data_IF_906367120166
#
_entry.id   IF_906367120166
#
_cell.length_a   1.000
_cell.length_b   1.000
_cell.length_c   1.000
_cell.angle_alpha   90.00
_cell.angle_beta   90.00
_cell.angle_gamma   90.00
#
_symmetry.space_group_name_H-M   'P 1'
#
loop_
_entity.id
_entity.type
_entity.pdbx_description
1 polymer ?
#
# COMPACT_ATOMS: atom_id res chain seq x y z
N UNK A 1 -10.07 -14.45 -48.37
CA UNK A 1 -8.21 -14.57 -48.77
C UNK A 1 -7.79 -14.18 -47.31
N UNK A 2 -7.04 -15.78 -46.24
CA UNK A 2 -6.44 -15.12 -45.41
C UNK A 2 -5.16 -14.08 -45.30
N UNK A 3 -5.64 -13.29 -44.32
CA UNK A 3 -4.51 -12.26 -43.74
C UNK A 3 -3.19 -13.54 -43.50
N UNK A 4 -2.86 -14.44 -43.09
CA UNK A 4 -1.86 -14.94 -42.51
C UNK A 4 -1.08 -15.45 -44.25
N UNK A 5 0.25 -14.60 -43.96
CA UNK A 5 0.86 -15.37 -45.54
C UNK A 5 1.34 -16.50 -44.62
N UNK A 6 1.57 -17.73 -45.33
CA UNK A 6 2.39 -19.08 -45.55
C UNK A 6 3.92 -18.55 -45.36
N UNK A 7 3.81 -17.92 -44.13
CA UNK A 7 5.36 -17.75 -43.02
C UNK A 7 5.76 -18.67 -42.54
N UNK A 8 6.64 -19.64 -43.44
CA UNK A 8 7.11 -20.66 -43.13
C UNK A 8 8.70 -20.34 -42.55
N UNK A 9 8.76 -18.97 -41.77
CA UNK A 9 9.96 -18.76 -40.80
C UNK A 9 9.98 -20.21 -40.00
N UNK A 10 11.18 -20.41 -39.94
CA UNK A 10 11.46 -21.97 -38.91
C UNK A 10 11.60 -20.71 -37.42
N UNK A 11 10.25 -20.38 -36.90
CA UNK A 11 10.57 -19.80 -35.50
C UNK A 11 11.17 -21.13 -34.65
N UNK A 12 12.19 -21.30 -34.14
CA UNK A 12 12.88 -22.10 -33.71
C UNK A 12 11.86 -21.84 -32.12
N UNK A 13 11.08 -22.61 -32.01
CA UNK A 13 10.09 -22.79 -30.84
C UNK A 13 10.97 -23.46 -30.08
N UNK A 14 11.98 -23.62 -29.45
CA UNK A 14 12.79 -24.66 -28.59
C UNK A 14 13.24 -23.61 -27.89
N UNK A 15 13.17 -22.23 -28.23
CA UNK A 15 13.42 -20.26 -27.35
C UNK A 15 12.66 -20.07 -26.81
N UNK A 16 11.22 -20.54 -27.22
CA UNK A 16 9.90 -20.41 -26.40
C UNK A 16 10.11 -20.33 -25.26
N UNK A 17 10.24 -19.39 -24.16
CA UNK A 17 9.92 -19.34 -23.22
C UNK A 17 9.09 -20.77 -22.52
N UNK A 18 9.50 -21.67 -22.12
CA UNK A 18 8.71 -22.76 -21.50
C UNK A 18 7.43 -22.64 -20.60
N UNK A 19 6.49 -22.67 -20.44
CA UNK A 19 5.45 -22.38 -19.32
C UNK A 19 5.59 -22.61 -18.00
N UNK A 20 5.44 -21.14 -17.45
CA UNK A 20 5.94 -21.63 -16.09
C UNK A 20 4.44 -21.24 -15.28
N UNK A 21 3.85 -21.70 -14.05
CA UNK A 21 2.83 -21.62 -13.25
C UNK A 21 3.70 -20.16 -12.35
N UNK A 22 4.83 -20.16 -12.32
CA UNK A 22 5.53 -19.00 -11.56
C UNK A 22 5.43 -17.87 -12.59
N UNK A 23 5.40 -16.38 -12.20
CA UNK A 23 5.59 -15.16 -12.77
C UNK A 23 6.94 -15.23 -12.20
N UNK A 24 7.87 -14.52 -13.07
CA UNK A 24 9.09 -13.58 -13.22
C UNK A 24 9.56 -13.25 -11.85
N UNK A 25 8.34 -12.43 -11.26
CA UNK A 25 8.52 -11.28 -9.53
C UNK A 25 8.18 -12.82 -8.73
N UNK A 26 7.29 -13.75 -8.82
CA UNK A 26 7.65 -14.58 -7.37
C UNK A 26 9.09 -15.70 -7.84
N UNK A 27 9.93 -15.89 -9.07
CA UNK A 27 10.90 -16.44 -9.29
C UNK A 27 12.31 -15.62 -8.77
N UNK A 28 12.15 -13.87 -8.71
CA UNK A 28 13.18 -13.23 -8.48
C UNK A 28 12.80 -13.35 -6.87
N UNK A 29 11.89 -13.30 -6.26
CA UNK A 29 10.95 -13.55 -4.51
C UNK A 29 11.77 -14.83 -3.99
N UNK A 30 11.93 -15.82 -4.91
CA UNK A 30 12.41 -17.12 -4.35
C UNK A 30 14.22 -17.03 -3.87
N UNK A 31 14.63 -16.43 -5.36
CA UNK A 31 16.23 -15.87 -5.56
C UNK A 31 16.82 -15.22 -4.39
N UNK A 32 15.22 -14.60 -3.56
CA UNK A 32 16.01 -13.64 -2.55
C UNK A 32 16.33 -14.22 -1.09
N UNK A 33 15.86 -15.63 -1.12
CA UNK A 33 15.80 -16.24 -0.25
C UNK A 33 15.44 -15.82 1.45
N UNK A 34 14.13 -14.82 1.55
CA UNK A 34 13.93 -13.94 2.63
C UNK A 34 12.06 -14.96 2.58
N UNK A 35 11.69 -15.18 4.04
CA UNK A 35 10.37 -15.55 4.38
C UNK A 35 9.49 -14.89 3.16
N UNK A 36 8.82 -15.32 2.68
CA UNK A 36 7.16 -15.13 1.96
C UNK A 36 6.05 -15.31 2.71
N UNK A 37 5.75 -13.97 3.67
CA UNK A 37 4.53 -14.53 4.37
C UNK A 37 3.06 -14.35 3.25
N UNK A 38 2.19 -15.49 3.44
CA UNK A 38 1.12 -15.40 2.93
C UNK A 38 -0.08 -15.61 3.61
N UNK A 39 -1.69 -15.11 3.02
CA UNK A 39 -2.68 -15.40 3.66
C UNK A 39 -3.78 -13.81 3.31
N UNK A 40 -4.56 -13.76 4.31
CA UNK A 40 -5.41 -12.42 3.70
C UNK A 40 -4.95 -11.30 4.90
N UNK A 41 -4.36 -10.81 5.95
CA UNK A 41 -4.05 -10.50 6.71
C UNK A 41 -2.59 -10.69 7.43
N UNK A 42 -1.47 -9.46 7.58
CA UNK A 42 -0.68 -9.78 8.84
C UNK A 42 -1.63 -9.17 10.30
N UNK A 43 -1.15 -9.64 11.32
CA UNK A 43 -1.75 -9.29 12.61
C UNK A 43 -0.77 -8.00 13.15
N UNK A 44 0.55 -8.31 13.06
CA UNK A 44 1.50 -7.00 13.47
C UNK A 44 2.92 -6.90 12.64
N UNK A 45 2.81 -6.20 11.90
CA UNK A 45 4.12 -5.96 11.15
C UNK A 45 5.20 -5.58 12.23
N UNK A 46 5.11 -5.21 13.49
CA UNK A 46 6.28 -4.93 13.85
C UNK A 46 6.83 -6.31 14.29
N UNK A 47 5.97 -7.82 14.33
CA UNK A 47 6.00 -8.95 14.97
C UNK A 47 6.66 -9.69 13.37
N UNK A 48 6.40 -9.23 12.57
CA UNK A 48 6.98 -10.40 11.40
C UNK A 48 8.50 -10.80 11.34
N UNK A 49 8.57 -12.18 11.38
CA UNK A 49 9.86 -12.79 10.80
C UNK A 49 10.91 -12.11 9.24
N UNK A 50 11.63 -11.99 10.26
CA UNK A 50 13.17 -11.66 9.23
C UNK A 50 13.67 -12.07 9.00
N UNK A 51 14.44 -12.53 7.57
CA UNK A 51 16.04 -13.23 7.52
C UNK A 51 16.78 -11.94 7.08
N UNK A 52 18.43 -12.52 7.05
CA UNK A 52 19.12 -11.27 6.35
C UNK A 52 19.24 -11.43 4.67
N UNK A 53 18.78 -10.61 4.26
CA UNK A 53 18.36 -9.60 2.95
C UNK A 53 19.68 -9.14 1.97
N UNK A 54 20.44 -9.96 1.49
CA UNK A 54 21.66 -9.93 0.88
C UNK A 54 21.22 -9.01 0.06
N UNK A 55 20.95 -8.45 -1.00
CA UNK A 55 20.37 -6.97 -1.60
C UNK A 55 20.33 -6.31 -0.93
N UNK A 56 19.41 -5.99 0.04
CA UNK A 56 19.35 -5.18 1.07
C UNK A 56 20.44 -4.86 2.01
N UNK A 57 21.40 -5.58 2.28
CA UNK A 57 22.52 -5.40 2.99
C UNK A 57 21.47 -5.71 4.34
N UNK A 58 20.15 -5.80 4.98
CA UNK A 58 19.33 -5.28 6.22
C UNK A 58 18.66 -6.74 6.63
N UNK A 59 17.50 -6.61 6.94
CA UNK A 59 16.45 -8.24 6.96
C UNK A 59 15.77 -8.02 6.53
N UNK A 60 15.34 -8.76 5.88
CA UNK A 60 13.77 -8.43 5.49
C UNK A 60 12.43 -9.66 5.36
N UNK A 61 11.59 -9.20 4.57
CA UNK A 61 10.45 -10.74 4.64
C UNK A 61 9.25 -9.94 3.35
N UNK A 62 8.97 -10.63 2.07
CA UNK A 62 7.92 -10.75 1.47
C UNK A 62 6.67 -10.74 2.19
N UNK A 63 5.94 -10.27 1.50
CA UNK A 63 4.28 -10.15 2.26
C UNK A 63 3.79 -9.92 0.99
N UNK A 64 2.77 -11.38 0.92
CA UNK A 64 2.14 -11.42 -0.55
C UNK A 64 0.68 -11.98 0.28
N UNK A 65 0.19 -10.77 0.58
CA UNK A 65 -1.71 -10.97 0.62
C UNK A 65 -2.06 -11.89 -1.04
N UNK A 66 -3.64 -12.42 -0.08
CA UNK A 66 -4.36 -12.78 -1.45
C UNK A 66 -4.88 -11.91 -2.52
N UNK A 67 -5.21 -10.64 -1.40
CA UNK A 67 -5.79 -9.14 -2.18
C UNK A 67 -4.51 -8.49 -2.96
N UNK A 68 -3.25 -8.43 -2.78
CA UNK A 68 -2.53 -7.89 -3.54
C UNK A 68 -2.36 -8.09 -4.61
N UNK A 69 -2.90 -9.45 -5.08
CA UNK A 69 -2.82 -9.82 -6.78
C UNK A 69 -1.39 -9.90 -7.83
N UNK A 70 -1.30 -9.40 -8.72
CA UNK A 70 -0.63 -9.24 -9.75
C UNK A 70 0.01 -7.73 -9.75
N UNK A 71 -0.70 -6.88 -8.99
CA UNK A 71 -0.24 -5.75 -9.49
C UNK A 71 0.81 -4.93 -8.44
N UNK A 72 0.42 -5.08 -7.63
CA UNK A 72 1.46 -4.64 -6.30
C UNK A 72 2.42 -5.89 -5.30
N UNK A 73 3.54 -5.66 -5.01
CA UNK A 73 4.12 -6.63 -4.23
C UNK A 73 4.38 -5.49 -2.52
N UNK A 74 4.52 -6.04 -1.45
CA UNK A 74 5.25 -5.70 -0.55
C UNK A 74 6.02 -6.24 0.73
N UNK A 75 7.13 -5.74 1.02
CA UNK A 75 8.34 -6.46 2.49
C UNK A 75 8.32 -5.56 2.84
N UNK A 76 8.81 -5.69 3.84
CA UNK A 76 9.27 -5.43 5.83
C UNK A 76 10.69 -4.97 5.11
N UNK A 77 11.72 -4.61 5.65
CA UNK A 77 12.38 -4.11 6.00
C UNK A 77 13.31 -3.74 6.99
N UNK A 78 14.02 -4.54 7.67
CA UNK A 78 14.27 -4.50 9.32
C UNK A 78 16.01 -4.09 9.38
N UNK A 79 16.25 -2.93 9.75
CA UNK A 79 17.50 -2.16 9.63
C UNK A 79 18.12 -2.70 10.66
N UNK A 80 19.32 -3.69 11.78
CA UNK A 80 19.56 -3.58 12.85
C UNK A 80 20.33 -1.83 13.54
N UNK A 81 20.83 -2.44 14.92
CA UNK A 81 20.69 -1.03 15.44
C UNK A 81 22.15 -0.35 14.66
N UNK A 82 22.44 0.87 14.20
CA UNK A 82 23.36 1.43 13.85
C UNK A 82 24.07 0.90 12.82
N UNK A 83 22.84 0.03 12.26
CA UNK A 83 22.70 -0.54 10.75
C UNK A 83 22.34 0.52 9.51
N UNK A 84 22.79 -0.05 8.14
CA UNK A 84 22.33 0.58 6.63
C UNK A 84 22.45 -0.16 6.02
N UNK A 85 21.19 0.06 4.92
CA UNK A 85 20.92 -1.00 4.09
C UNK A 85 21.88 -0.68 3.06
N UNK A 86 22.51 -1.34 1.70
CA UNK A 86 23.17 -1.45 0.29
C UNK A 86 22.30 0.16 -0.30
N UNK A 87 23.28 0.56 -0.67
CA UNK A 87 22.24 2.02 -1.87
C UNK A 87 21.42 1.08 -2.89
N UNK A 88 20.40 1.24 -3.20
CA UNK A 88 19.70 0.80 -4.26
C UNK A 88 18.99 1.82 -5.09
N UNK A 89 18.64 0.94 -6.27
CA UNK A 89 18.01 1.87 -7.45
C UNK A 89 17.53 1.04 -8.06
N UNK A 90 15.46 1.50 -8.53
CA UNK A 90 14.67 0.61 -9.05
C UNK A 90 13.48 1.25 -9.98
N UNK A 91 13.49 0.49 -11.37
CA UNK A 91 12.74 0.93 -12.40
C UNK A 91 11.45 0.39 -11.84
N UNK A 92 10.69 0.43 -10.63
CA UNK A 92 9.55 0.42 -9.72
C UNK A 92 9.48 1.39 -8.54
N UNK A 93 8.36 2.09 -8.61
CA UNK A 93 7.49 3.07 -7.62
C UNK A 93 7.51 2.25 -6.04
N UNK A 94 7.86 3.02 -5.03
CA UNK A 94 7.84 2.19 -3.77
C UNK A 94 7.11 3.84 -2.77
N UNK A 95 6.07 3.09 -2.07
CA UNK A 95 5.27 4.07 -0.57
C UNK A 95 6.15 3.38 0.58
N UNK A 96 6.51 3.78 1.13
CA UNK A 96 7.39 3.59 2.26
C UNK A 96 7.14 4.04 3.87
N UNK A 97 6.18 3.60 4.55
CA UNK A 97 5.70 3.44 5.87
C UNK A 97 6.89 2.97 6.79
N UNK A 98 6.83 4.13 8.17
CA UNK A 98 8.15 3.58 9.03
C UNK A 98 7.25 3.05 10.13
N UNK A 99 7.07 1.64 10.37
CA UNK A 99 6.78 0.70 11.93
C UNK A 99 7.43 1.20 12.81
N UNK A 100 8.52 1.41 12.88
CA UNK A 100 8.95 1.56 13.96
C UNK A 100 10.60 2.09 13.83
N UNK A 101 11.18 2.68 15.02
CA UNK A 101 12.16 3.57 15.15
C UNK A 101 12.19 4.37 14.40
N UNK A 102 13.27 4.99 14.13
CA UNK A 102 13.93 6.89 13.82
C UNK A 102 15.54 6.09 12.76
N UNK A 103 15.27 6.98 11.93
CA UNK A 103 16.27 6.57 10.83
C UNK A 103 16.69 7.82 9.91
N UNK A 104 17.21 7.73 8.57
CA UNK A 104 17.46 8.80 7.68
C UNK A 104 17.78 7.82 6.39
N UNK A 105 17.07 8.37 5.18
CA UNK A 105 17.75 8.46 4.34
C UNK A 105 17.94 9.31 3.08
N UNK A 106 19.19 8.52 2.66
CA UNK A 106 19.91 9.11 1.12
C UNK A 106 19.77 9.18 0.18
N UNK A 107 19.08 10.17 -0.48
CA UNK A 107 18.55 10.19 -2.40
C UNK A 107 19.49 10.86 -2.91
N UNK A 108 20.07 10.37 -4.34
CA UNK A 108 20.61 11.01 -5.40
C UNK A 108 20.26 10.21 -6.87
N UNK A 109 20.65 10.91 -7.26
CA UNK A 109 20.80 10.57 -8.84
C UNK A 109 22.25 10.81 -9.19
N UNK A 110 22.73 10.34 -10.40
CA UNK A 110 24.27 10.00 -11.09
C UNK A 110 24.59 11.69 -11.33
N UNK A 111 25.55 12.11 -10.96
CA UNK A 111 26.05 13.59 -10.71
C UNK A 111 25.20 14.59 -10.35
N UNK A 112 24.22 14.15 -9.37
CA UNK A 112 23.77 15.36 -8.31
C UNK A 112 24.41 15.30 -7.26
N UNK A 113 23.61 15.84 -6.42
CA UNK A 113 24.11 16.81 -4.65
C UNK A 113 23.32 15.59 -3.67
N UNK A 114 23.66 14.63 -3.18
CA UNK A 114 22.92 13.88 -2.09
C UNK A 114 22.35 14.20 -1.25
N UNK A 115 20.85 13.79 -0.93
CA UNK A 115 20.00 14.66 -0.01
C UNK A 115 19.81 13.86 1.01
N UNK A 116 19.72 14.40 2.46
CA UNK A 116 19.69 13.23 3.26
C UNK A 116 17.77 13.95 4.04
N UNK A 117 17.33 12.83 4.39
CA UNK A 117 16.24 13.43 5.43
C UNK A 117 16.00 11.90 6.63
N UNK A 118 15.54 13.18 7.63
CA UNK A 118 15.41 12.49 8.91
C UNK A 118 13.64 11.71 8.63
N UNK A 119 13.47 10.00 9.38
CA UNK A 119 12.44 9.86 9.64
C UNK A 119 12.48 9.03 11.17
N UNK A 120 11.05 8.89 11.72
CA UNK A 120 10.86 8.12 12.67
C UNK A 120 9.40 7.18 12.73
N UNK A 121 8.78 6.76 13.31
CA UNK A 121 7.96 5.84 13.55
C UNK A 121 6.28 6.58 13.29
N UNK A 122 6.11 6.41 11.99
CA UNK A 122 4.47 7.25 11.59
C UNK A 122 5.22 7.84 10.33
N UNK A 123 6.35 7.84 10.07
CA UNK A 123 6.87 8.69 8.57
C UNK A 123 6.04 8.23 7.53
N UNK A 124 5.70 8.41 6.21
CA UNK A 124 5.63 7.92 4.88
C UNK A 124 6.81 9.26 4.10
N UNK A 125 6.83 8.41 3.24
CA UNK A 125 7.89 8.71 1.96
C UNK A 125 8.02 8.06 0.52
N UNK A 126 8.48 8.54 -0.22
CA UNK A 126 8.29 7.42 -1.62
C UNK A 126 9.72 7.93 -1.92
N UNK A 127 10.98 7.12 -2.17
CA UNK A 127 11.99 7.39 -3.21
C UNK A 127 11.26 7.70 -4.42
N UNK A 128 12.50 8.39 -5.02
CA UNK A 128 12.13 8.85 -6.60
C UNK A 128 12.15 7.30 -7.33
N UNK A 129 11.54 7.55 -8.19
CA UNK A 129 11.52 6.86 -9.74
C UNK A 129 13.30 6.68 -9.88
N UNK A 130 13.56 4.87 -9.67
CA UNK A 130 14.91 5.22 -10.25
C UNK A 130 16.07 5.67 -9.62
N UNK A 131 15.73 6.56 -8.67
CA UNK A 131 16.68 7.22 -7.74
C UNK A 131 17.50 6.21 -7.12
N UNK A 132 19.71 6.87 -6.85
CA UNK A 132 19.86 5.61 -5.78
C UNK A 132 19.15 6.42 -4.66
N UNK A 133 19.06 5.33 -3.35
CA UNK A 133 18.46 5.59 -2.11
C UNK A 133 19.01 4.75 -1.03
N UNK A 134 19.12 5.00 -0.06
CA UNK A 134 20.07 4.26 1.18
C UNK A 134 19.75 4.54 2.34
N UNK A 135 18.84 3.58 3.57
CA UNK A 135 18.59 3.84 4.94
C UNK A 135 19.19 3.51 5.16
N UNK A 136 19.32 4.14 7.08
CA UNK A 136 20.40 4.31 8.14
C UNK A 136 19.20 4.04 9.20
N UNK A 137 19.72 3.23 10.21
CA UNK A 137 18.88 3.32 11.69
C UNK A 137 19.67 4.29 12.74
N UNK A 138 19.69 5.46 12.91
CA UNK A 138 19.67 6.52 13.58
C UNK A 138 19.90 5.94 15.23
N UNK A 139 19.53 4.85 15.50
CA UNK A 139 19.40 3.72 16.84
C UNK A 139 20.54 3.40 17.50
N UNK A 140 20.98 3.41 18.44
CA UNK A 140 21.92 2.45 19.09
C UNK A 140 21.88 1.18 19.54
N UNK A 141 20.54 0.80 20.23
CA UNK A 141 20.01 -0.38 20.43
C UNK A 141 18.95 -0.96 19.80
N UNK A 142 18.20 -0.37 19.15
CA UNK A 142 17.26 -0.77 19.08
C UNK A 142 17.14 -1.02 16.78
N UNK A 143 16.54 -2.16 16.69
CA UNK A 143 16.41 -2.15 14.97
C UNK A 143 15.13 -1.04 14.03
N UNK A 144 15.53 -0.72 13.63
CA UNK A 144 14.39 0.32 12.86
C UNK A 144 13.59 -0.79 11.34
N UNK A 145 12.58 -0.50 11.37
CA UNK A 145 11.70 -1.09 10.82
C UNK A 145 10.71 -0.33 9.56
N UNK A 146 10.44 -0.90 8.30
CA UNK A 146 9.34 -0.35 7.63
C UNK A 146 9.11 -1.13 6.49
N UNK A 147 7.57 -1.03 6.71
CA UNK A 147 7.05 -2.06 5.28
C UNK A 147 7.05 -0.65 4.09
N UNK A 148 7.08 -1.58 2.79
CA UNK A 148 7.01 -0.97 1.65
C UNK A 148 6.21 -1.14 0.86
N UNK A 149 5.32 -0.80 -0.14
CA UNK A 149 4.64 -1.50 -0.88
C UNK A 149 5.21 -0.37 -2.01
N UNK A 150 5.09 -1.74 -3.08
CA UNK A 150 5.46 -1.69 -4.42
C UNK A 150 4.85 -1.90 -5.74
N UNK A 151 4.83 -1.69 -6.93
CA UNK A 151 4.54 -2.01 -8.29
C UNK A 151 5.79 -2.93 -8.83
N UNK A 152 6.89 -3.46 -8.18
CA UNK A 152 7.63 -4.20 -8.55
C UNK A 152 7.26 -5.82 -9.52
N UNK A 153 5.68 -6.21 -9.65
CA UNK A 153 5.03 -7.13 -10.28
C UNK A 153 5.28 -7.14 -11.21
N UNK A 154 4.58 -5.83 -11.92
CA UNK A 154 3.94 -5.44 -13.56
C UNK A 154 5.19 -5.34 -14.33
N UNK A 155 6.42 -4.70 -13.05
CA UNK A 155 7.78 -4.38 -13.69
C UNK A 155 8.83 -5.01 -14.04
N UNK A 156 8.71 -6.43 -13.06
CA UNK A 156 9.67 -7.55 -13.22
C UNK A 156 9.06 -8.13 -14.08
N UNK A 157 7.92 -8.73 -14.48
CA UNK A 157 7.19 -9.17 -15.01
C UNK A 157 6.95 -9.07 -16.76
N UNK A 158 7.22 -7.72 -16.91
CA UNK A 158 7.26 -7.27 -18.13
C UNK A 158 8.38 -7.03 -18.59
N UNK A 159 9.19 -6.95 -17.93
CA UNK A 159 10.84 -6.65 -18.26
C UNK A 159 11.57 -8.19 -18.48
N UNK A 160 11.56 -8.80 -17.50
CA UNK A 160 12.09 -10.15 -17.27
C UNK A 160 13.42 -9.85 -17.56
N UNK A 161 13.87 -8.78 -16.85
CA UNK A 161 15.36 -8.63 -16.79
C UNK A 161 15.72 -7.89 -15.29
N UNK A 162 16.71 -8.39 -14.52
CA UNK A 162 16.36 -7.85 -13.04
C UNK A 162 17.57 -6.91 -13.31
N UNK A 163 18.65 -7.18 -13.88
CA UNK A 163 19.45 -5.67 -14.63
C UNK A 163 18.98 -4.36 -15.30
N UNK A 164 18.21 -5.09 -15.91
CA UNK A 164 17.32 -3.46 -16.32
C UNK A 164 16.24 -2.79 -15.35
N UNK A 165 15.87 -3.30 -14.52
CA UNK A 165 15.01 -3.55 -13.17
C UNK A 165 16.15 -2.74 -12.12
N UNK A 166 16.84 -3.40 -12.07
CA UNK A 166 17.47 -2.71 -10.70
C UNK A 166 19.15 -2.01 -10.56
N UNK A 167 19.86 -2.19 -12.20
CA UNK A 167 20.92 -1.42 -12.25
C UNK A 167 20.79 -0.22 -13.75
N UNK A 168 19.11 -0.04 -14.22
CA UNK A 168 19.39 1.00 -15.28
C UNK A 168 19.74 2.58 -14.87
N UNK A 169 20.53 2.89 -15.48
CA UNK A 169 21.45 4.01 -15.51
C UNK A 169 20.72 5.39 -15.86
N UNK A 170 19.77 5.09 -16.07
CA UNK A 170 18.51 6.37 -16.41
C UNK A 170 18.19 7.23 -15.24
N UNK A 171 18.21 8.22 -15.14
CA UNK A 171 17.49 9.05 -13.95
C UNK A 171 16.74 9.88 -14.52
N UNK A 172 15.66 9.95 -13.91
CA UNK A 172 14.36 10.44 -14.21
C UNK A 172 14.53 11.96 -13.28
N UNK A 173 15.35 13.18 -14.10
CA UNK A 173 15.66 14.71 -13.37
C UNK A 173 13.81 15.34 -13.60
N UNK A 174 13.59 15.13 -14.14
CA UNK A 174 11.35 15.55 -14.00
C UNK A 174 10.79 15.30 -12.48
N UNK A 175 11.73 13.64 -11.99
CA UNK A 175 11.22 13.66 -10.82
C UNK A 175 11.93 14.25 -9.74
N UNK A 176 13.38 13.85 -9.73
CA UNK A 176 14.21 14.21 -9.16
C UNK A 176 15.59 14.93 -9.46
N UNK A 177 16.08 16.35 -9.34
CA UNK A 177 17.24 17.04 -9.84
C UNK A 177 17.92 17.43 -8.63
N UNK A 178 17.67 16.61 -7.47
CA UNK A 178 18.83 17.01 -6.24
C UNK A 178 18.19 18.55 -5.28
N UNK A 179 17.12 18.92 -5.82
CA UNK A 179 16.22 20.20 -5.00
C UNK A 179 16.78 19.75 -2.98
N UNK A 180 17.46 20.52 -2.94
CA UNK A 180 17.27 20.06 -1.04
C UNK A 180 16.04 20.44 -0.71
N UNK A 181 15.26 20.91 -0.85
CA UNK A 181 13.73 21.05 -0.57
C UNK A 181 13.07 19.89 -0.64
N UNK A 182 13.42 18.74 -1.72
CA UNK A 182 12.32 17.80 -1.69
C UNK A 182 12.13 16.84 -0.85
N UNK A 183 12.36 16.51 0.37
CA UNK A 183 12.20 15.62 2.04
C UNK A 183 11.48 16.93 2.67
N UNK A 184 11.67 18.22 2.35
CA UNK A 184 11.39 19.22 3.54
C UNK A 184 9.98 18.97 4.38
N UNK A 185 9.37 18.08 4.13
CA UNK A 185 8.31 17.70 5.35
C UNK A 185 6.72 18.44 4.65
N UNK A 186 6.99 19.62 3.80
CA UNK A 186 5.76 20.40 3.54
C UNK A 186 5.25 19.94 2.37
N UNK A 187 3.76 20.42 2.12
CA UNK A 187 3.16 19.92 0.98
C UNK A 187 2.33 20.93 0.54
N UNK A 188 1.41 20.52 -0.32
CA UNK A 188 -0.15 21.61 -0.60
C UNK A 188 -1.58 20.55 -1.08
N UNK A 189 -2.06 21.39 -0.82
CA UNK A 189 -3.42 20.87 -0.58
C UNK A 189 -3.82 21.21 -2.34
N UNK A 190 -4.22 20.01 -2.98
CA UNK A 190 -4.60 19.97 -4.20
C UNK A 190 -6.25 19.92 -4.13
N UNK A 191 -6.67 21.26 -4.31
CA UNK A 191 -7.93 21.27 -3.99
C UNK A 191 -9.79 20.50 -4.70
N UNK A 192 -9.23 20.23 -5.60
CA UNK A 192 -10.21 19.78 -6.63
C UNK A 192 -10.05 18.30 -6.67
N UNK A 193 -9.44 18.12 -5.71
CA UNK A 193 -9.27 16.38 -5.03
C UNK A 193 -9.12 15.92 -3.68
N UNK A 194 -9.26 16.47 -2.68
CA UNK A 194 -8.68 16.65 -1.22
C UNK A 194 -7.69 15.73 -1.24
N UNK A 195 -6.50 16.02 -2.04
CA UNK A 195 -5.77 15.18 -2.13
C UNK A 195 -4.37 16.40 -1.15
N UNK A 196 -3.26 15.78 -0.92
CA UNK A 196 -2.27 16.64 -0.47
C UNK A 196 -0.81 16.07 -0.67
N UNK A 197 -0.39 16.85 -1.50
CA UNK A 197 0.91 16.44 -2.64
C UNK A 197 2.47 16.71 -1.36
N UNK A 198 2.85 15.70 -1.72
CA UNK A 198 4.16 15.98 -0.61
C UNK A 198 5.19 14.25 -1.13
N UNK A 199 6.38 14.99 -1.17
CA UNK A 199 7.51 13.68 -0.61
C UNK A 199 7.93 12.95 -0.01
N UNK A 200 7.52 13.66 1.68
CA UNK A 200 7.34 12.87 2.91
C UNK A 200 6.53 14.42 3.82
N UNK A 201 6.33 12.57 4.63
CA UNK A 201 5.02 13.38 5.56
C UNK A 201 5.87 12.43 7.18
N UNK A 202 5.77 13.67 8.20
CA UNK A 202 6.60 13.56 9.28
C UNK A 202 6.20 12.29 9.72
N UNK A 203 4.95 12.60 10.41
CA UNK A 203 3.85 11.44 11.05
C UNK A 203 2.72 11.40 10.12
N UNK A 204 2.26 10.27 10.03
CA UNK A 204 0.94 10.41 9.20
C UNK A 204 -0.32 10.19 10.38
N UNK A 205 0.21 10.03 11.88
CA UNK A 205 -0.91 9.64 12.65
C UNK A 205 -1.63 10.50 13.53
N UNK A 206 -1.07 12.20 13.33
CA UNK A 206 -1.73 13.74 13.36
C UNK A 206 -1.87 13.70 12.29
N UNK A 207 -1.82 13.61 11.13
CA UNK A 207 -2.29 14.14 9.94
C UNK A 207 -3.49 14.91 9.76
N UNK A 208 -3.72 16.14 9.37
CA UNK A 208 -5.31 16.60 9.39
C UNK A 208 -6.10 15.69 8.59
N UNK A 209 -6.94 15.22 8.65
CA UNK A 209 -8.11 14.92 7.96
C UNK A 209 -9.36 16.18 7.30
N UNK A 210 -9.89 15.74 6.34
CA UNK A 210 -11.51 16.64 5.60
C UNK A 210 -12.38 15.19 6.13
N UNK A 211 -13.28 16.22 5.69
CA UNK A 211 -14.86 15.49 5.58
C UNK A 211 -14.76 14.44 4.93
N UNK A 212 -15.02 13.16 4.81
CA UNK A 212 -15.89 11.91 3.90
C UNK A 212 -17.04 11.35 4.09
N UNK A 213 -18.21 12.16 4.91
CA UNK A 213 -19.50 11.74 5.40
C UNK A 213 -19.87 10.71 4.30
N UNK A 214 -20.07 11.22 2.95
CA UNK A 214 -20.06 10.32 1.61
C UNK A 214 -20.17 8.67 1.77
N UNK A 215 -19.03 8.72 2.47
CA UNK A 215 -18.60 7.26 2.83
C UNK A 215 -19.22 6.35 3.99
N UNK A 216 -19.46 7.21 5.30
CA UNK A 216 -20.20 6.82 5.95
C UNK A 216 -19.92 8.07 7.17
N UNK A 217 -21.09 7.95 7.95
CA UNK A 217 -21.34 8.77 9.41
C UNK A 217 -19.97 9.57 10.02
N UNK A 218 -19.84 11.15 10.01
CA UNK A 218 -18.78 11.16 10.33
C UNK A 218 -17.21 10.80 9.91
N UNK A 219 -17.51 9.86 8.79
CA UNK A 219 -15.82 9.54 7.98
C UNK A 219 -15.33 10.87 7.60
N UNK A 220 -13.73 10.96 7.75
CA UNK A 220 -12.66 11.75 7.10
C UNK A 220 -11.70 11.47 6.76
N UNK A 221 -10.72 11.95 6.11
CA UNK A 221 -9.72 10.99 4.70
C UNK A 221 -9.26 11.95 3.95
N UNK A 222 -8.07 11.97 3.54
CA UNK A 222 -7.05 12.49 3.04
C UNK A 222 -6.70 11.59 1.91
N UNK A 223 -6.30 12.10 0.93
CA UNK A 223 -5.53 10.80 -0.42
C UNK A 223 -4.06 11.88 -0.26
N UNK A 224 -3.06 11.04 -0.38
CA UNK A 224 -1.72 11.48 -0.59
C UNK A 224 -0.83 11.00 -1.92
N UNK A 225 -0.43 11.77 -2.02
CA UNK A 225 0.42 11.75 -3.53
C UNK A 225 1.82 12.16 -3.01
N UNK A 226 2.84 11.00 -3.60
CA UNK A 226 4.09 11.38 -3.06
C UNK A 226 4.92 10.89 -4.50
N UNK A 227 6.47 11.99 -4.25
CA UNK A 227 7.43 11.64 -4.96
C UNK A 227 7.00 12.22 -7.16
N UNK A 228 5.58 12.87 -7.34
CA UNK A 228 5.10 12.49 -8.28
C UNK A 228 4.57 10.60 -9.30
N UNK A 229 4.54 10.17 -7.80
CA UNK A 229 4.06 8.98 -8.06
C UNK A 229 2.85 8.44 -9.11
N UNK A 230 2.87 7.74 -9.98
CA UNK A 230 1.17 6.80 -10.43
C UNK A 230 0.85 5.86 -8.91
N UNK A 231 1.83 5.73 -7.79
CA UNK A 231 1.12 4.73 -6.84
C UNK A 231 0.63 6.48 -5.76
N UNK A 232 -0.33 6.23 -4.98
CA UNK A 232 -0.33 7.01 -3.62
C UNK A 232 -1.23 6.62 -2.81
N UNK A 233 -1.42 6.81 -1.72
CA UNK A 233 -1.90 6.50 -0.59
C UNK A 233 -3.18 7.32 0.28
N UNK A 234 -3.94 7.08 1.27
CA UNK A 234 -4.76 7.31 1.61
C UNK A 234 -4.81 7.45 2.81
N UNK A 235 -5.37 8.70 3.94
CA UNK A 235 -5.76 7.90 5.55
C UNK A 235 -7.08 8.01 5.56
N UNK A 236 -8.01 7.45 6.13
CA UNK A 236 -9.09 7.67 6.73
C UNK A 236 -9.49 7.04 8.47
N UNK A 237 -10.19 8.07 8.55
CA UNK A 237 -10.93 7.59 9.73
C UNK A 237 -12.39 7.66 10.01
N UNK A 238 -12.58 6.70 11.15
CA UNK A 238 -14.01 6.66 11.73
C UNK A 238 -14.24 6.57 13.05
N UNK A 239 -15.53 7.69 13.16
CA UNK A 239 -15.63 7.71 14.35
C UNK A 239 -15.76 6.31 15.24
N UNK A 240 -15.96 5.95 16.74
CA UNK A 240 -16.37 5.14 17.17
C UNK A 240 -17.58 4.78 17.29
N UNK A 241 -18.08 3.31 17.38
CA UNK A 241 -19.44 2.76 17.16
C UNK A 241 -20.04 3.35 15.85
N UNK A 242 -18.96 3.71 14.92
CA UNK A 242 -19.85 3.92 13.40
C UNK A 242 -19.22 2.84 12.52
N UNK A 243 -19.57 2.62 11.23
CA UNK A 243 -18.98 1.74 9.94
C UNK A 243 -19.13 2.19 8.59
N UNK A 244 -18.12 2.67 7.62
CA UNK A 244 -18.67 3.47 6.03
C UNK A 244 -19.62 2.25 5.38
N UNK A 245 -20.08 2.80 4.59
CA UNK A 245 -20.91 1.58 3.69
C UNK A 245 -19.97 0.64 3.33
N UNK A 246 -20.69 -0.95 2.56
CA UNK A 246 -19.46 -1.61 2.06
C UNK A 246 -19.64 -1.12 0.50
N UNK A 247 -18.03 -1.53 0.31
CA UNK A 247 -17.67 -0.81 -1.53
C UNK A 247 -16.83 -1.97 -2.00
N UNK A 248 -16.44 -1.99 -3.28
CA UNK A 248 -15.28 -2.53 -3.91
C UNK A 248 -14.58 -1.47 -4.75
N UNK A 249 -13.41 -2.11 -5.20
CA UNK A 249 -12.63 -1.72 -6.36
C UNK A 249 -11.34 -2.62 -6.72
N UNK A 250 -10.67 -1.66 -7.57
CA UNK A 250 -9.35 -2.48 -7.82
C UNK A 250 -8.34 -3.13 -7.20
N UNK A 251 -7.35 -3.83 -7.69
CA UNK A 251 -6.73 -4.22 -6.61
C UNK A 251 -5.77 -3.78 -5.91
N UNK A 252 -5.18 -4.30 -4.69
CA UNK A 252 -4.01 -3.79 -3.75
C UNK A 252 -3.94 -2.97 -3.38
N UNK A 253 -5.12 -2.32 -2.55
CA UNK A 253 -4.84 -1.28 -1.66
C UNK A 253 -4.53 -2.15 -0.03
N UNK A 254 -3.50 -2.00 0.33
CA UNK A 254 -2.70 -2.37 1.80
C UNK A 254 -3.04 -1.56 3.09
N UNK A 255 -3.87 -2.02 2.97
CA UNK A 255 -4.72 -0.87 4.33
C UNK A 255 -3.79 -1.53 5.99
N UNK A 256 -3.06 -0.30 6.32
CA UNK A 256 -2.19 -0.58 7.70
C UNK A 256 -2.49 0.44 8.63
N UNK A 257 -3.21 -0.87 9.78
CA UNK A 257 -4.04 0.14 11.07
C UNK A 257 -3.22 1.17 11.82
N UNK A 258 -3.40 1.91 11.79
CA UNK A 258 -2.42 3.04 13.06
C UNK A 258 -3.16 3.11 14.22
N UNK A 259 -4.54 3.59 14.12
CA UNK A 259 -4.69 3.25 15.56
C UNK A 259 -6.74 2.67 15.98
N UNK A 260 -6.79 2.01 16.90
CA UNK A 260 -8.13 1.49 17.53
C UNK A 260 -8.11 0.24 16.91
N UNK A 261 -9.15 -0.62 17.30
CA UNK A 261 -9.03 -1.78 17.21
C UNK A 261 -11.00 -2.22 16.16
N UNK A 262 -11.05 -3.27 15.46
CA UNK A 262 -11.98 -3.80 14.78
C UNK A 262 -11.93 -5.18 14.01
N UNK A 263 -12.86 -4.92 12.88
CA UNK A 263 -12.58 -5.88 12.09
C UNK A 263 -13.04 -5.22 10.57
N UNK A 264 -12.57 -6.14 9.75
CA UNK A 264 -13.64 -5.91 8.03
C UNK A 264 -14.50 -7.00 8.36
N UNK A 265 -15.55 -7.12 6.97
CA UNK A 265 -15.77 -7.95 6.20
C UNK A 265 -15.19 -7.85 4.66
N UNK A 266 -14.89 -8.75 4.10
CA UNK A 266 -14.73 -9.41 2.91
C UNK A 266 -15.17 -10.21 1.67
N UNK A 267 -16.21 -9.72 1.14
CA UNK A 267 -16.58 -10.91 0.01
C UNK A 267 -16.96 -10.65 -1.18
N UNK A 268 -16.81 -11.90 -2.14
CA UNK A 268 -17.03 -11.74 -3.37
C UNK A 268 -19.09 -11.66 -3.54
N UNK A 269 -19.30 -11.01 -4.42
CA UNK A 269 -20.73 -11.25 -4.74
C UNK A 269 -21.40 -12.62 -4.61
N UNK A 270 -22.54 -12.81 -3.78
CA UNK A 270 -22.73 -14.33 -3.49
C UNK A 270 -22.43 -14.95 -2.66
N UNK A 271 -21.27 -14.80 -2.37
CA UNK A 271 -20.10 -15.97 -1.66
C UNK A 271 -20.29 -14.96 0.43
N UNK A 272 -19.80 -16.17 1.12
CA UNK A 272 -19.40 -16.31 2.27
C UNK A 272 -18.65 -14.89 2.63
N UNK A 273 -19.28 -13.87 4.04
CA UNK A 273 -18.20 -13.15 4.14
C UNK A 273 -17.14 -13.89 4.81
N UNK A 274 -15.82 -13.23 4.69
CA UNK A 274 -14.81 -13.36 5.57
C UNK A 274 -14.18 -12.21 6.39
N UNK A 275 -14.18 -12.54 7.74
CA UNK A 275 -14.09 -11.33 8.82
C UNK A 275 -12.43 -11.85 9.22
N UNK A 276 -12.15 -10.57 9.11
CA UNK A 276 -10.63 -9.71 9.12
C UNK A 276 -10.69 -9.60 10.77
N UNK A 277 -10.38 -9.82 11.97
CA UNK A 277 -10.03 -8.90 13.10
C UNK A 277 -8.92 -7.94 13.39
N UNK A 278 -8.53 -6.73 13.42
CA UNK A 278 -7.22 -5.61 13.04
C UNK A 278 -7.32 -5.00 14.58
N UNK A 279 -5.90 -4.54 14.41
CA UNK A 279 -5.08 -3.43 15.31
C UNK A 279 -4.14 -2.87 15.02
N UNK A 280 -3.79 -1.75 16.19
CA UNK A 280 -2.78 -1.74 15.45
C UNK A 280 -1.67 -2.00 15.09
N UNK A 281 -0.75 -2.02 14.18
CA UNK A 281 -0.12 -2.57 13.25
C UNK A 281 -0.25 -3.91 12.50
N UNK A 282 -1.75 -3.97 12.35
CA UNK A 282 -2.04 -5.29 11.45
C UNK A 282 -2.61 -4.59 10.23
N UNK A 283 -2.05 -5.30 9.36
CA UNK A 283 -1.74 -5.14 7.31
C UNK A 283 -3.33 -6.05 6.96
N UNK A 284 -4.16 -6.12 6.15
CA UNK A 284 -4.82 -6.46 5.24
C UNK A 284 -4.86 -5.63 4.00
N UNK A 285 -5.34 -7.04 3.03
CA UNK A 285 -5.76 -6.17 1.45
C UNK A 285 -7.01 -7.12 0.90
N UNK A 286 -7.86 -5.80 0.77
CA UNK A 286 -9.20 -6.80 -0.16
C UNK A 286 -8.66 -7.11 -1.74
N UNK A 287 -9.55 -8.26 -1.51
CA UNK A 287 -9.13 -8.54 -3.06
C UNK A 287 -9.79 -7.79 -4.40
N UNK A 288 -9.24 -7.96 -5.31
CA UNK A 288 -10.10 -7.10 -6.60
C UNK A 288 -11.56 -7.23 -6.81
N UNK A 289 -12.04 -6.23 -6.64
CA UNK A 289 -13.66 -6.27 -6.97
C UNK A 289 -14.69 -7.10 -5.77
N UNK A 290 -13.95 -7.51 -4.55
CA UNK A 290 -14.13 -7.89 -3.55
C UNK A 290 -14.70 -6.92 -2.97
N UNK A 291 -16.40 -6.63 -2.26
CA UNK A 291 -17.14 -5.85 -1.54
C UNK A 291 -15.61 -6.08 0.05
N UNK A 292 -16.14 -4.89 0.14
CA UNK A 292 -15.30 -4.74 1.89
C UNK A 292 -16.22 -3.80 2.82
N UNK A 293 -15.99 -3.81 3.97
CA UNK A 293 -16.50 -2.80 4.93
C UNK A 293 -15.87 -2.99 6.58
N UNK A 294 -15.35 -2.06 6.55
CA UNK A 294 -14.91 -1.61 8.16
C UNK A 294 -15.67 -1.58 9.46
N UNK A 295 -15.42 -2.25 10.31
CA UNK A 295 -16.23 -1.97 11.40
C UNK A 295 -15.23 -1.22 12.78
N UNK A 296 -16.09 0.18 13.51
CA UNK A 296 -15.02 0.06 14.37
C UNK A 296 -15.91 0.02 15.67
N UNK A 297 -15.95 -0.78 16.39
CA UNK A 297 -16.89 -1.26 17.42
C UNK A 297 -15.94 -0.86 19.14
N UNK A 298 -14.63 -0.27 18.76
CA UNK A 298 -14.08 0.46 19.84
C UNK A 298 -14.84 1.69 19.86
N UNK A 299 -14.25 1.95 21.66
CA UNK A 299 -14.22 3.05 22.33
C UNK A 299 -13.62 3.96 21.64
N UNK A 300 -12.75 4.13 20.86
CA UNK A 300 -11.62 4.84 20.33
C UNK A 300 -12.30 5.23 18.61
N UNK A 301 -11.77 6.01 17.92
CA UNK A 301 -11.97 6.69 16.63
C UNK A 301 -10.53 5.67 16.31
N UNK A 302 -10.91 4.68 15.29
CA UNK A 302 -9.56 4.33 14.10
C UNK A 302 -9.77 4.69 12.88
N UNK A 303 -8.10 4.35 12.81
CA UNK A 303 -7.23 5.24 11.62
C UNK A 303 -6.81 3.93 11.22
N UNK A 304 -6.53 4.18 9.97
CA UNK A 304 -5.91 3.31 8.48
C UNK A 304 -4.79 4.35 7.64
N UNK A 305 -3.81 4.04 7.39
CA UNK A 305 -3.32 4.25 6.07
C UNK A 305 -3.34 2.98 5.15
N UNK A 306 -4.09 3.34 3.77
CA UNK A 306 -4.20 2.79 2.53
C UNK A 306 -3.06 3.02 1.40
N UNK A 307 -1.85 2.51 1.83
CA UNK A 307 -1.28 2.70 0.76
C UNK A 307 -1.87 1.21 -1.08
N UNK A 308 -1.47 2.48 -2.02
CA UNK A 308 -1.73 1.62 -3.45
C UNK A 308 -0.86 1.74 -4.68
N UNK A 309 -1.26 0.99 -5.33
CA UNK A 309 -0.55 0.77 -6.31
C UNK A 309 -1.42 1.83 -7.95
N UNK A 310 -1.87 2.58 -7.85
CA UNK A 310 -2.68 3.49 -8.35
C UNK A 310 -2.96 4.83 -7.86
N UNK A 311 -3.11 5.54 -8.52
CA UNK A 311 -3.47 7.04 -8.26
C UNK A 311 -4.37 7.89 -8.65
N UNK A 312 -4.01 9.19 -8.59
CA UNK A 312 -4.86 10.07 -9.46
C UNK A 312 -4.44 10.81 -10.16
N UNK A 313 -2.88 10.86 -10.44
CA UNK A 313 -2.37 11.25 -11.73
C UNK A 313 -2.83 11.39 -13.10
N UNK A 314 -2.62 10.10 -13.24
CA UNK A 314 -3.83 9.04 -14.10
C UNK A 314 -4.65 8.15 -13.68
N UNK A 315 -5.38 8.38 -14.89
CA UNK A 315 -6.82 7.56 -14.51
C UNK A 315 -6.76 6.41 -15.20
N UNK A 316 -5.90 5.35 -13.93
CA UNK A 316 -5.60 4.15 -14.69
C UNK A 316 -7.33 3.39 -14.24
N UNK A 317 -8.11 3.49 -13.61
CA UNK A 317 -9.18 3.33 -13.18
C UNK A 317 -10.49 4.59 -13.02
N UNK A 318 -11.35 3.80 -13.45
CA UNK A 318 -12.94 5.09 -13.65
C UNK A 318 -13.18 5.53 -11.94
N UNK A 319 -12.72 6.59 -11.66
CA UNK A 319 -12.96 6.19 -10.05
C UNK A 319 -14.02 7.38 -9.82
N UNK A 320 -14.59 7.74 -10.79
CA UNK A 320 -16.04 8.70 -10.63
C UNK A 320 -16.95 7.89 -10.11
N UNK A 321 -17.45 6.37 -10.19
CA UNK A 321 -18.29 5.49 -9.62
C UNK A 321 -17.88 5.18 -8.14
N UNK A 322 -16.88 5.40 -8.00
CA UNK A 322 -16.58 4.95 -6.37
C UNK A 322 -17.17 5.13 -4.76
N UNK A 323 -17.77 6.40 -5.37
CA UNK A 323 -18.62 6.65 -4.20
C UNK A 323 -20.34 6.74 -4.72
N UNK A 324 -20.68 6.30 -5.32
CA UNK A 324 -21.37 6.01 -6.15
C UNK A 324 -22.61 4.98 -6.05
N UNK A 325 -23.73 4.90 -5.28
CA UNK A 325 -25.18 3.49 -5.17
C UNK A 325 -24.46 2.36 -6.24
N UNK A 326 -24.41 1.05 -6.09
CA UNK A 326 -24.52 -0.21 -7.33
C UNK A 326 -25.68 0.27 -7.63
N UNK A 327 -26.74 0.55 -7.74
CA UNK A 327 -28.25 0.10 -8.45
C UNK A 327 -27.68 1.22 -9.26
N UNK A 328 -26.98 2.09 -9.55
CA UNK A 328 -26.59 3.39 -10.41
C UNK A 328 -25.24 2.96 -11.54
N UNK A 329 -25.00 1.61 -11.18
CA UNK A 329 -23.73 1.46 -11.81
C UNK A 329 -22.28 1.78 -10.83
N UNK A 330 -22.64 2.48 -9.82
CA UNK A 330 -21.48 2.89 -8.59
C UNK A 330 -20.55 1.58 -8.14
N UNK A 331 -20.12 1.42 -6.91
CA UNK A 331 -19.36 0.30 -6.72
C UNK A 331 -19.21 0.21 -5.09
N UNK A 332 -20.14 1.41 -4.49
CA UNK A 332 -21.01 1.25 -3.23
C UNK A 332 -22.31 0.60 -2.51
N UNK A 333 -22.39 0.12 -1.59
CA UNK A 333 -23.82 -0.59 -0.97
C UNK A 333 -24.14 0.39 0.01
N UNK A 334 -25.65 1.07 -0.39
CA UNK A 334 -26.24 1.91 0.85
C UNK A 334 -26.34 0.81 2.04
N UNK A 335 -26.48 1.67 2.88
CA UNK A 335 -27.08 1.75 4.11
C UNK A 335 -28.45 0.42 4.50
N UNK A 336 -28.98 1.07 3.73
CA UNK A 336 -30.68 0.37 3.52
C UNK A 336 -30.62 -0.92 2.27
N UNK A 337 -29.64 -1.55 1.59
CA UNK A 337 -29.25 -2.13 0.90
C UNK A 337 -28.58 -3.29 1.33
N UNK A 338 -27.75 -3.08 2.45
CA UNK A 338 -27.10 -4.46 2.89
C UNK A 338 -27.57 -4.98 3.39
N UNK A 339 -26.93 -6.11 3.97
CA UNK A 339 -27.39 -7.38 4.61
C UNK A 339 -27.40 -7.26 5.87
N UNK A 340 -29.24 -7.48 6.29
CA UNK A 340 -28.92 -6.96 7.87
C UNK A 340 -28.26 -7.40 9.01
N UNK A 341 -27.87 -8.97 9.04
CA UNK A 341 -26.85 -9.40 9.63
C UNK A 341 -25.40 -8.33 9.90
N UNK A 342 -25.05 -7.85 9.11
CA UNK A 342 -23.85 -7.30 9.27
C UNK A 342 -24.45 -6.00 10.53
N UNK A 343 -25.62 -5.61 10.33
CA UNK A 343 -25.52 -4.45 11.11
C UNK A 343 -26.11 -5.28 12.96
N UNK A 344 -26.39 -6.03 13.01
CA UNK A 344 -26.71 -7.05 14.10
C UNK A 344 -25.28 -7.51 14.69
N UNK A 345 -24.37 -7.90 14.23
CA UNK A 345 -23.40 -8.43 14.03
C UNK A 345 -22.78 -7.29 14.75
N UNK A 346 -22.67 -5.90 14.12
CA UNK A 346 -21.86 -4.53 14.44
C UNK A 346 -22.17 -4.91 16.07
N UNK A 347 -23.86 -4.40 15.99
CA UNK A 347 -24.72 -3.64 17.46
C UNK A 347 -24.02 -5.09 18.52
N UNK A 348 -24.06 -6.49 17.83
CA UNK A 348 -23.42 -7.24 18.96
C UNK A 348 -21.57 -7.29 19.61
N UNK A 349 -21.02 -6.37 18.66
CA UNK A 349 -19.38 -6.69 18.76
C UNK A 349 -19.41 -5.00 19.90
N UNK A 350 -20.28 -4.21 19.11
CA UNK A 350 -20.21 -3.03 20.00
C UNK A 350 -20.77 -3.34 21.96
N UNK A 351 -21.95 -4.03 22.11
CA UNK A 351 -22.32 -4.29 23.41
C UNK A 351 -21.45 -5.49 23.87
N UNK A 352 -20.69 -6.24 23.45
CA UNK A 352 -19.17 -6.46 23.94
C UNK A 352 -18.11 -5.97 24.44
N UNK A 353 -18.19 -4.99 23.72
CA UNK A 353 -16.84 -3.47 24.01
C UNK A 353 -17.71 -2.42 24.96
N UNK A 354 -18.89 -2.50 25.57
CA UNK A 354 -19.29 -1.59 25.79
C UNK A 354 -19.81 -0.03 25.42
N UNK A 355 -19.14 0.07 23.89
CA UNK A 355 -19.72 1.12 23.25
C UNK A 355 -20.78 1.59 22.46
N UNK A 356 -21.43 2.25 22.58
CA UNK A 356 -22.59 2.99 21.90
C UNK A 356 -22.63 3.17 20.61
N UNK A 357 -23.62 2.46 19.59
CA UNK A 357 -23.66 2.72 18.46
C UNK A 357 -23.92 3.91 17.72
N UNK A 358 -23.19 4.52 17.37
CA UNK A 358 -23.49 5.72 17.17
C UNK A 358 -24.46 6.10 15.43
N UNK A 359 -24.17 5.21 14.92
CA UNK A 359 -24.68 4.78 13.23
C UNK A 359 -25.68 5.09 13.17
N UNK A 360 -26.61 5.95 12.59
CA UNK A 360 -28.02 5.93 12.14
C UNK A 360 -27.83 5.03 10.50
N UNK A 361 -28.80 4.22 10.43
CA UNK A 361 -29.61 3.59 9.44
C UNK A 361 -30.83 3.92 9.59
N UNK A 362 -30.39 5.29 7.96
CA UNK A 362 -32.25 5.43 7.51
C UNK A 362 -32.24 4.59 6.32
#
# INVERSE_FOLDING_TARGET
>A
MGIFGDGSADVDLTKAAAYSEQTPYELWQAQEEIPILRGHCVEDLTAIPVAPWRRMGAHGSFINLIGSGRSCGSYVCEIPPKGETQPQRCLFEQLIYVVRGRGATTVWNDGTKKQSFEWQEGSLFSPPLNAWHQHFNAQGAASARFVALTDAPPMINRFRNLDFVFANSFSFMDRFDGDDRYYNGKGKEIASHRTWESNFIPDIRDFQLRDRSQRGQGATGIRLHLAANTMSAHLEQYPSGTYPRGHRHGPGAHLVILSGEGYSFLWEEGQPKIRIDWRPGSLFVPPANWFHQHFNPDNQPVRYLALKPWGFTYKVEDLSKTDQDIRVGGTQIEYRDQDPEIHEIFRAECAKRGTEVKLKIS
#
